data_IF_756205670907
#
_entry.id   IF_756205670907
#
_cell.length_a   1.000
_cell.length_b   1.000
_cell.length_c   1.000
_cell.angle_alpha   90.00
_cell.angle_beta   90.00
_cell.angle_gamma   90.00
#
_symmetry.space_group_name_H-M   'P 1'
#
loop_
_entity.id
_entity.type
_entity.pdbx_description
1 polymer ?
#
# COMPACT_ATOMS: atom_id res chain seq x y z
N UNK A 1 -12.95 4.96 11.02
CA UNK A 1 -13.80 4.81 11.09
C UNK A 1 -14.82 3.53 10.99
N UNK A 2 -14.75 2.53 11.98
CA UNK A 2 -15.20 1.12 10.98
C UNK A 2 -16.98 0.88 10.58
N UNK A 3 -17.12 0.33 9.60
CA UNK A 3 -18.68 0.17 8.95
C UNK A 3 -19.39 -0.96 10.22
N UNK A 4 -18.50 -1.70 11.00
CA UNK A 4 -19.39 -2.63 11.88
C UNK A 4 -19.19 -2.22 13.33
N UNK A 5 -20.24 -2.80 13.86
CA UNK A 5 -20.18 -2.72 15.72
C UNK A 5 -19.17 -3.34 16.46
N UNK A 6 -18.15 -3.03 16.84
CA UNK A 6 -16.77 -3.08 17.34
C UNK A 6 -18.11 -3.75 19.00
N UNK A 7 -17.49 -4.79 20.22
CA UNK A 7 -18.41 -5.15 20.45
C UNK A 7 -18.10 -3.83 22.12
N UNK A 8 -18.90 -3.32 22.76
CA UNK A 8 -19.28 -1.99 23.72
C UNK A 8 -18.18 -1.72 24.31
N UNK A 9 -17.27 -1.33 24.07
CA UNK A 9 -16.39 -1.04 25.40
C UNK A 9 -16.23 0.50 25.48
N UNK A 10 -17.05 0.73 26.95
CA UNK A 10 -16.85 1.79 27.21
C UNK A 10 -16.12 2.74 28.23
N UNK A 11 -15.58 3.74 28.57
CA UNK A 11 -15.97 4.83 27.26
C UNK A 11 -15.63 4.56 25.90
N UNK A 12 -16.66 4.85 25.16
CA UNK A 12 -16.38 5.02 23.92
C UNK A 12 -15.44 6.40 23.09
N UNK A 13 -14.27 6.09 22.73
CA UNK A 13 -13.39 6.83 22.38
C UNK A 13 -13.23 6.68 20.70
N UNK A 14 -12.39 7.80 20.27
CA UNK A 14 -11.81 7.53 18.76
C UNK A 14 -10.53 7.11 19.00
N UNK A 15 -10.77 6.68 17.76
CA UNK A 15 -9.20 6.01 17.24
C UNK A 15 -8.16 7.33 17.04
N UNK A 16 -6.71 6.50 16.72
CA UNK A 16 -5.90 7.44 16.24
C UNK A 16 -6.15 7.88 14.84
N UNK A 17 -6.90 6.56 13.93
CA UNK A 17 -7.10 6.84 12.55
C UNK A 17 -8.38 7.86 12.10
N UNK A 18 -9.31 7.63 13.22
CA UNK A 18 -10.35 8.84 13.69
C UNK A 18 -9.66 10.28 13.68
N UNK A 19 -9.10 10.29 14.42
CA UNK A 19 -8.61 11.94 14.97
C UNK A 19 -7.69 12.27 13.66
N UNK A 20 -6.52 11.75 13.14
CA UNK A 20 -6.03 12.18 11.81
C UNK A 20 -6.83 12.84 10.53
N UNK A 21 -8.02 11.54 10.45
CA UNK A 21 -9.09 11.67 9.42
C UNK A 21 -10.01 13.10 9.02
N UNK A 22 -10.22 13.42 10.58
CA UNK A 22 -11.25 14.54 10.93
C UNK A 22 -10.24 15.87 11.15
N UNK A 23 -8.77 15.68 11.39
CA UNK A 23 -8.22 16.73 11.66
C UNK A 23 -7.36 17.20 10.21
N UNK A 24 -7.34 16.01 8.70
CA UNK A 24 -7.48 16.60 7.69
C UNK A 24 -8.67 17.31 7.19
N UNK A 25 -9.42 16.70 7.41
CA UNK A 25 -10.94 17.55 6.68
C UNK A 25 -11.02 18.52 7.23
N UNK A 26 -10.92 18.82 8.84
CA UNK A 26 -11.59 20.05 9.11
C UNK A 26 -10.51 20.95 10.00
N UNK A 27 -9.18 20.82 10.43
CA UNK A 27 -7.95 21.24 10.36
C UNK A 27 -7.64 20.55 12.41
N UNK A 28 -6.70 20.88 13.06
CA UNK A 28 -6.33 20.57 14.54
C UNK A 28 -6.87 21.78 14.96
N UNK A 29 -7.79 21.16 15.99
CA UNK A 29 -8.30 21.85 17.42
C UNK A 29 -7.01 22.26 18.01
N UNK A 30 -6.72 23.91 17.53
CA UNK A 30 -5.30 24.84 18.51
C UNK A 30 -5.19 24.21 20.01
N UNK A 31 -6.30 23.65 20.48
CA UNK A 31 -5.87 23.14 21.83
C UNK A 31 -6.23 21.63 22.39
N UNK A 32 -5.97 20.93 21.29
CA UNK A 32 -6.32 19.24 21.22
C UNK A 32 -4.74 18.66 21.87
N UNK A 33 -4.66 18.15 23.03
CA UNK A 33 -3.76 17.29 23.35
C UNK A 33 -3.54 15.77 22.92
N UNK A 34 -3.72 16.11 21.37
CA UNK A 34 -3.29 14.97 20.35
C UNK A 34 -2.28 13.91 20.96
N UNK A 35 -2.12 12.64 21.50
CA UNK A 35 -0.91 12.17 21.90
C UNK A 35 0.30 12.69 20.55
N UNK A 36 0.90 12.64 21.50
CA UNK A 36 2.32 12.87 20.26
C UNK A 36 2.85 11.92 19.50
N UNK A 37 2.38 11.79 18.53
CA UNK A 37 2.84 10.65 17.43
C UNK A 37 4.40 10.93 17.76
N UNK A 38 5.03 10.21 18.39
CA UNK A 38 6.30 8.98 18.52
C UNK A 38 6.91 8.56 17.21
N UNK A 39 6.82 10.00 16.02
CA UNK A 39 7.59 9.29 14.66
C UNK A 39 9.36 8.87 15.53
N UNK A 40 9.21 7.79 15.94
CA UNK A 40 10.75 7.49 15.87
C UNK A 40 11.30 7.51 14.54
N UNK A 41 11.60 8.65 13.79
CA UNK A 41 12.60 9.13 12.75
C UNK A 41 13.97 8.40 13.40
N UNK A 42 14.41 7.73 13.06
CA UNK A 42 15.20 6.66 12.95
C UNK A 42 16.11 7.48 12.14
N UNK A 43 17.77 8.30 12.67
CA UNK A 43 18.19 8.96 11.59
C UNK A 43 18.58 8.24 10.47
N UNK A 44 18.41 8.62 8.89
CA UNK A 44 19.00 7.91 7.90
C UNK A 44 20.27 8.78 7.59
N UNK A 45 21.42 7.57 7.93
CA UNK A 45 22.18 7.92 7.60
C UNK A 45 22.78 7.84 6.09
N UNK A 46 22.65 8.95 5.31
CA UNK A 46 23.07 9.02 3.88
C UNK A 46 24.74 9.42 3.73
N UNK A 47 25.24 7.91 3.83
CA UNK A 47 26.35 7.26 2.95
C UNK A 47 26.28 7.55 1.59
N UNK A 48 26.72 8.26 0.50
CA UNK A 48 26.90 8.65 -0.80
C UNK A 48 27.91 7.49 -1.28
N UNK A 49 27.53 6.11 -1.40
CA UNK A 49 28.55 5.39 -2.03
C UNK A 49 28.00 5.43 -3.30
N UNK A 50 28.84 6.02 -4.39
CA UNK A 50 28.65 6.15 -5.83
C UNK A 50 29.21 4.58 -6.05
N UNK A 51 28.62 3.83 -6.69
CA UNK A 51 28.82 2.43 -6.69
C UNK A 51 27.78 2.09 -8.52
N UNK A 52 28.50 2.28 -9.26
CA UNK A 52 28.26 1.87 -10.99
C UNK A 52 27.48 1.01 -11.11
N UNK A 53 26.89 1.69 -11.88
CA UNK A 53 25.65 0.03 -12.53
C UNK A 53 25.80 -1.04 -13.08
N UNK A 54 25.44 -2.22 -12.31
CA UNK A 54 25.18 -3.26 -13.03
C UNK A 54 24.16 -3.50 -12.68
N UNK A 55 23.02 -3.56 -14.21
CA UNK A 55 21.66 -4.41 -14.08
C UNK A 55 21.76 -5.94 -13.70
N UNK A 56 21.37 -6.12 -12.71
CA UNK A 56 21.28 -7.72 -11.86
C UNK A 56 20.15 -7.53 -11.63
N UNK A 57 19.04 -8.32 -12.18
CA UNK A 57 17.93 -8.07 -11.98
C UNK A 57 17.50 -8.96 -10.22
N UNK A 58 17.41 -8.21 -9.04
CA UNK A 58 17.28 -8.91 -8.28
C UNK A 58 15.76 -8.89 -7.83
N UNK A 59 14.76 -9.72 -7.99
CA UNK A 59 13.59 -10.36 -7.21
C UNK A 59 13.13 -9.07 -6.11
N UNK A 60 13.29 -7.63 -6.51
CA UNK A 60 12.59 -7.15 -5.66
C UNK A 60 11.22 -7.80 -5.13
N UNK A 61 11.19 -7.92 -3.74
CA UNK A 61 10.07 -8.35 -2.77
C UNK A 61 9.19 -7.98 -2.84
N UNK A 62 8.42 -7.00 -3.64
CA UNK A 62 7.84 -6.07 -4.14
C UNK A 62 6.53 -6.35 -3.37
N UNK A 63 5.88 -5.49 -2.16
CA UNK A 63 4.92 -5.82 -1.39
C UNK A 63 3.96 -4.88 -2.15
N UNK A 64 2.64 -5.30 -1.82
CA UNK A 64 1.30 -4.61 -1.81
C UNK A 64 1.14 -3.25 -1.70
N UNK A 65 1.40 -3.22 -0.23
CA UNK A 65 1.69 -2.43 0.94
C UNK A 65 1.76 -1.29 1.29
N UNK A 66 3.12 -1.70 0.30
CA UNK A 66 4.10 -0.53 0.32
C UNK A 66 3.75 0.40 -0.87
N UNK A 67 3.24 -0.13 -2.07
CA UNK A 67 2.73 0.77 -3.35
C UNK A 67 1.53 1.31 -3.18
N UNK A 68 0.96 1.47 -2.24
CA UNK A 68 -0.69 1.95 -2.28
C UNK A 68 -0.87 2.97 -3.43
N UNK A 69 0.27 4.01 -3.25
CA UNK A 69 0.39 5.41 -3.25
C UNK A 69 0.38 5.29 -5.16
N UNK A 70 0.88 4.39 -5.89
CA UNK A 70 1.50 4.11 -7.18
C UNK A 70 1.25 3.04 -7.90
N UNK A 71 -0.15 2.61 -7.81
CA UNK A 71 -0.55 1.52 -9.03
C UNK A 71 -1.60 2.19 -9.66
N UNK A 72 -0.69 1.21 -10.82
CA UNK A 72 -1.08 2.04 -12.50
C UNK A 72 -2.42 1.84 -12.74
N UNK A 73 -2.54 0.42 -12.58
CA UNK A 73 -4.01 -0.32 -12.87
C UNK A 73 -4.52 -1.07 -12.03
N UNK A 74 -5.99 -1.15 -12.39
CA UNK A 74 -6.70 -1.93 -11.57
C UNK A 74 -8.07 -2.78 -12.77
N UNK A 75 -7.71 -4.08 -12.70
CA UNK A 75 -9.07 -4.97 -12.77
C UNK A 75 -9.74 -5.84 -12.55
N UNK A 76 -10.79 -6.33 -12.76
CA UNK A 76 -11.91 -6.75 -11.73
C UNK A 76 -12.60 -7.76 -12.76
N UNK A 77 -12.39 -8.96 -12.65
CA UNK A 77 -12.84 -10.30 -13.59
C UNK A 77 -13.27 -11.43 -13.27
N UNK A 78 -14.02 -12.01 -13.78
CA UNK A 78 -13.85 -14.01 -13.02
C UNK A 78 -13.84 -13.66 -11.13
N UNK A 79 -14.43 -12.65 -10.62
CA UNK A 79 -14.38 -12.94 -9.33
C UNK A 79 -13.04 -12.86 -8.72
N UNK A 80 -11.88 -12.16 -9.66
CA UNK A 80 -11.02 -11.94 -9.45
C UNK A 80 -10.18 -10.32 -9.62
N UNK A 81 -9.65 -9.89 -8.62
CA UNK A 81 -9.12 -8.76 -8.64
C UNK A 81 -7.60 -8.52 -9.23
N UNK A 82 -7.49 -7.89 -9.87
CA UNK A 82 -5.94 -8.20 -10.73
C UNK A 82 -5.55 -6.37 -10.15
N UNK A 83 -4.38 -6.17 -9.84
CA UNK A 83 -3.68 -4.95 -9.33
C UNK A 83 -2.03 -5.20 -10.09
N UNK A 84 -1.68 -4.31 -10.90
CA UNK A 84 -0.52 -4.13 -12.02
C UNK A 84 0.06 -2.72 -11.70
N UNK A 85 1.40 -2.97 -11.45
CA UNK A 85 2.83 -2.22 -11.35
C UNK A 85 3.96 -2.09 -12.40
N UNK A 86 4.26 -2.01 -12.98
CA UNK A 86 5.37 -1.72 -14.23
C UNK A 86 5.45 -3.09 -15.02
N UNK A 87 5.53 -4.27 -14.39
CA UNK A 87 6.18 -5.31 -15.60
C UNK A 87 5.26 -6.76 -14.64
N UNK A 88 4.85 -6.10 -13.11
CA UNK A 88 4.42 -7.34 -12.26
C UNK A 88 2.71 -6.75 -12.16
N UNK A 89 2.34 -8.16 -11.80
CA UNK A 89 0.74 -8.25 -11.73
C UNK A 89 0.19 -8.70 -10.16
N UNK A 90 -0.40 -8.66 -9.52
CA UNK A 90 -0.53 -9.49 -8.81
C UNK A 90 -2.55 -9.87 -8.81
N UNK A 91 -2.52 -11.05 -8.59
CA UNK A 91 -4.16 -11.78 -8.48
C UNK A 91 -4.63 -12.27 -7.50
N UNK A 92 -5.56 -11.55 -7.09
CA UNK A 92 -6.32 -11.38 -5.62
C UNK A 92 -7.29 -11.93 -6.10
N UNK A 93 -8.06 -12.77 -4.95
CA UNK A 93 -9.20 -13.70 -4.90
C UNK A 93 -9.80 -12.23 -4.15
N UNK A 94 -11.25 -12.06 -5.07
CA UNK A 94 -12.30 -11.08 -4.08
C UNK A 94 -12.86 -11.35 -2.86
N UNK A 95 -12.82 -12.76 -2.47
CA UNK A 95 -13.30 -12.86 -1.02
C UNK A 95 -12.05 -12.97 -0.13
N UNK A 96 -10.75 -13.39 -0.99
CA UNK A 96 -9.17 -13.42 -0.22
C UNK A 96 -8.70 -12.54 0.36
N UNK A 97 -8.33 -12.56 2.27
CA UNK A 97 -8.02 -11.79 2.45
C UNK A 97 -6.12 -11.57 2.50
N UNK A 98 -5.60 -12.58 1.73
CA UNK A 98 -4.32 -12.24 1.62
C UNK A 98 -4.31 -12.48 0.18
N UNK A 99 -2.87 -12.11 -0.15
CA UNK A 99 -2.29 -12.14 -1.57
C UNK A 99 -1.27 -12.54 -1.52
N UNK A 100 -0.54 -13.12 -2.53
CA UNK A 100 0.36 -13.76 -3.13
C UNK A 100 1.78 -13.10 -3.52
N UNK A 101 2.96 -13.61 -3.80
CA UNK A 101 4.03 -12.67 -4.39
C UNK A 101 3.18 -12.04 -5.81
N UNK A 102 3.99 -11.38 -6.51
CA UNK A 102 4.00 -10.82 -7.73
C UNK A 102 4.09 -11.49 -8.84
N UNK A 103 3.20 -11.67 -9.90
CA UNK A 103 3.87 -12.71 -10.96
C UNK A 103 3.99 -11.65 -11.92
N UNK A 104 4.78 -11.82 -13.26
CA UNK A 104 5.31 -11.24 -14.45
C UNK A 104 3.70 -11.44 -14.89
N UNK A 105 3.79 -10.01 -15.69
CA UNK A 105 2.19 -9.44 -15.97
C UNK A 105 2.12 -10.61 -17.31
N UNK A 106 3.53 -10.48 -18.58
CA UNK A 106 3.67 -11.23 -19.69
C UNK A 106 3.12 -12.74 -19.43
N UNK A 107 3.84 -12.95 -18.36
CA UNK A 107 3.90 -14.72 -18.28
C UNK A 107 2.24 -14.99 -17.88
N UNK A 108 1.92 -13.96 -17.05
CA UNK A 108 0.47 -14.04 -16.80
C UNK A 108 -0.50 -13.87 -17.34
N UNK A 109 -0.41 -12.89 -18.06
CA UNK A 109 -1.91 -12.37 -19.00
C UNK A 109 -1.27 -12.08 -20.78
N UNK A 110 -1.08 -13.73 -20.83
CA UNK A 110 -0.45 -13.71 -22.67
C UNK A 110 -1.20 -13.29 -24.11
N UNK A 111 -2.81 -12.45 -23.18
CA UNK A 111 -3.36 -12.05 -24.24
C UNK A 111 -2.89 -10.80 -24.88
N UNK A 112 -2.04 -10.12 -23.60
CA UNK A 112 -1.98 -8.66 -24.23
C UNK A 112 -1.11 -8.51 -25.01
N UNK A 113 -1.29 -7.33 -25.69
CA UNK A 113 -0.18 -6.94 -27.21
C UNK A 113 0.90 -6.68 -26.50
N UNK A 114 2.12 -7.84 -27.03
CA UNK A 114 3.53 -7.29 -26.76
C UNK A 114 3.72 -6.14 -27.50
N UNK A 115 3.65 -5.02 -26.13
CA UNK A 115 4.33 -3.51 -26.78
C UNK A 115 5.79 -3.61 -27.03
N UNK A 116 5.95 -3.19 -28.28
CA UNK A 116 7.48 -2.45 -28.05
C UNK A 116 7.69 -1.21 -27.06
N UNK A 117 9.08 -1.64 -26.32
CA UNK A 117 9.55 -0.49 -25.58
C UNK A 117 9.55 0.38 -26.80
#
# INVERSE_FOLDING_TARGET
MFAFVSEKTFPVQLTLEDVLFIQHLYGAKENAKVPKVITTTTPTTTTTTTTIATTTTKDVEMDLCTLRNVMDTVLITNGRLYISHERYVWSIDIDGKTYKKPLLLTDYMKFLPKYRL
#
